data_IF_363646830636
#
_entry.id   IF_363646830636
#
_cell.length_a   1.000
_cell.length_b   1.000
_cell.length_c   1.000
_cell.angle_alpha   90.00
_cell.angle_beta   90.00
_cell.angle_gamma   90.00
#
_symmetry.space_group_name_H-M   'P 1'
#
loop_
_entity.id
_entity.type
_entity.pdbx_description
1 polymer ?
#
# COMPACT_ATOMS: atom_id res chain seq x y z
N UNK A 1 -9.38 2.20 1.60
CA UNK A 1 -8.85 1.72 1.19
C UNK A 1 -9.42 1.81 -0.10
N UNK A 2 -8.88 2.67 -1.00
CA UNK A 2 -9.94 2.91 -2.53
C UNK A 2 -8.52 2.80 -3.57
N UNK A 3 -9.17 2.17 -4.81
CA UNK A 3 -8.82 2.01 -5.72
C UNK A 3 -9.07 3.27 -6.78
N UNK A 4 -8.39 3.41 -7.70
CA UNK A 4 -8.72 4.49 -9.12
C UNK A 4 -7.85 3.97 -10.08
N UNK A 5 -8.67 4.23 -11.04
CA UNK A 5 -7.80 3.95 -12.66
C UNK A 5 -6.81 5.91 -12.64
N UNK A 6 -5.59 5.71 -12.80
CA UNK A 6 -4.59 7.50 -13.53
C UNK A 6 -3.86 6.57 -14.18
N UNK A 7 -3.72 7.02 -15.25
CA UNK A 7 -2.57 6.85 -16.54
C UNK A 7 -2.43 5.77 -16.80
N UNK A 8 -3.98 4.97 -16.97
CA UNK A 8 -3.39 3.09 -17.53
C UNK A 8 -3.00 2.95 -16.24
N UNK A 9 -2.72 3.32 -14.79
CA UNK A 9 -2.53 2.31 -14.33
C UNK A 9 -3.85 1.90 -12.80
N UNK A 10 -3.55 1.62 -11.92
CA UNK A 10 -4.31 1.43 -11.10
C UNK A 10 -3.72 2.09 -9.84
N UNK A 11 -4.02 3.57 -8.84
CA UNK A 11 -3.54 4.04 -8.01
C UNK A 11 -4.12 3.53 -6.88
N UNK A 12 -3.67 3.04 -6.01
CA UNK A 12 -4.15 2.64 -4.49
C UNK A 12 -4.09 3.37 -3.39
N UNK A 13 -4.93 3.63 -3.26
CA UNK A 13 -4.61 5.02 -1.60
C UNK A 13 -5.17 3.76 -0.46
N UNK A 14 -4.20 3.71 0.50
CA UNK A 14 -4.28 3.70 2.01
C UNK A 14 -4.29 4.47 2.72
N UNK A 15 -5.85 4.63 3.41
CA UNK A 15 -6.00 5.58 4.89
C UNK A 15 -5.67 4.76 5.67
N UNK A 16 -4.39 4.89 6.98
CA UNK A 16 -4.43 4.05 7.93
C UNK A 16 -4.98 4.93 9.02
N UNK A 17 -6.43 5.16 10.18
CA UNK A 17 -6.95 6.36 10.58
C UNK A 17 -6.08 5.82 11.72
N UNK A 18 -6.03 6.92 12.77
CA UNK A 18 -6.20 6.22 14.23
C UNK A 18 -7.19 7.02 14.92
N UNK A 19 -7.37 6.93 16.04
CA UNK A 19 -8.35 7.78 16.80
C UNK A 19 -7.32 8.25 17.67
N UNK A 20 -6.22 8.58 17.96
CA UNK A 20 -6.02 10.35 18.46
C UNK A 20 -4.34 10.25 17.75
N UNK A 21 -4.04 11.78 17.98
CA UNK A 21 -2.57 11.95 17.49
C UNK A 21 -1.56 11.21 18.02
N UNK A 22 -2.01 10.71 19.65
CA UNK A 22 -0.74 10.17 20.15
C UNK A 22 -0.69 8.34 19.76
N UNK A 23 -2.03 7.83 19.70
CA UNK A 23 -1.74 6.81 18.43
C UNK A 23 -1.24 6.30 17.87
N UNK A 24 -1.03 7.74 16.76
CA UNK A 24 -0.07 7.69 14.90
C UNK A 24 0.82 7.91 15.60
N UNK A 25 1.46 8.35 16.28
CA UNK A 25 2.44 9.02 16.39
C UNK A 25 3.32 7.81 17.38
N UNK A 26 2.75 6.63 18.43
CA UNK A 26 2.65 4.91 18.51
C UNK A 26 2.94 4.14 17.68
N UNK A 27 2.22 4.26 16.28
CA UNK A 27 2.16 3.33 15.31
C UNK A 27 3.59 3.48 14.24
N UNK A 28 3.68 5.04 14.39
CA UNK A 28 4.74 5.44 13.63
C UNK A 28 6.15 5.07 14.44
N UNK A 29 6.30 4.72 15.26
CA UNK A 29 7.59 4.94 16.29
C UNK A 29 7.67 3.16 16.28
N UNK A 30 6.60 2.63 16.13
CA UNK A 30 6.96 1.25 16.43
C UNK A 30 7.07 0.71 15.02
N UNK A 31 6.74 1.27 14.03
CA UNK A 31 7.46 0.65 12.43
C UNK A 31 6.33 -0.16 11.85
N UNK A 32 4.92 0.07 12.75
CA UNK A 32 3.73 -0.48 12.19
C UNK A 32 3.01 -0.03 10.79
N UNK A 33 3.70 1.45 10.09
CA UNK A 33 3.12 1.71 8.70
C UNK A 33 4.26 1.71 8.14
N UNK A 34 5.15 0.95 8.22
CA UNK A 34 6.82 1.01 6.93
C UNK A 34 6.55 -0.10 6.34
N UNK A 35 5.55 -1.50 6.70
CA UNK A 35 5.84 -2.94 5.81
C UNK A 35 4.71 -2.43 4.94
N UNK A 36 3.91 -1.55 4.39
CA UNK A 36 2.84 -1.32 3.13
C UNK A 36 3.88 -1.47 2.23
N UNK A 37 4.85 -0.82 1.61
CA UNK A 37 5.81 -0.46 0.59
C UNK A 37 6.43 -2.16 0.23
N UNK A 38 6.61 -2.78 1.08
CA UNK A 38 7.00 -4.27 0.71
C UNK A 38 6.08 -5.39 0.83
N UNK A 39 4.98 -5.27 1.34
CA UNK A 39 3.79 -6.00 1.01
C UNK A 39 3.17 -5.56 -0.10
N UNK A 40 3.49 -4.41 -0.88
CA UNK A 40 2.82 -3.93 -2.59
C UNK A 40 3.89 -4.01 -3.56
N UNK A 41 5.35 -4.24 -3.74
CA UNK A 41 6.25 -4.96 -4.44
C UNK A 41 5.56 -6.07 -4.82
N UNK A 42 5.10 -6.97 -4.04
CA UNK A 42 4.67 -8.63 -4.44
C UNK A 42 3.63 -8.90 -5.56
N UNK A 43 2.33 -7.67 -5.29
CA UNK A 43 1.62 -7.62 -6.41
C UNK A 43 2.34 -7.17 -7.84
N UNK A 44 3.46 -6.17 -7.71
CA UNK A 44 3.62 -5.75 -8.62
C UNK A 44 4.53 -7.19 -9.61
N UNK A 45 5.17 -7.83 -8.91
CA UNK A 45 6.06 -8.91 -9.54
C UNK A 45 4.88 -9.77 -9.75
N UNK A 46 3.62 -10.41 -9.18
CA UNK A 46 3.06 -10.71 -9.66
C UNK A 46 2.26 -10.67 -10.82
N UNK A 47 1.72 -9.30 -10.64
CA UNK A 47 1.13 -8.79 -11.98
C UNK A 47 1.74 -8.97 -13.34
N UNK A 48 2.95 -8.44 -13.07
CA UNK A 48 4.17 -8.76 -14.20
C UNK A 48 4.37 -9.91 -14.61
N UNK A 49 4.49 -10.86 -13.61
CA UNK A 49 4.48 -12.17 -14.24
C UNK A 49 3.20 -13.18 -14.80
N UNK A 50 2.14 -12.51 -14.36
CA UNK A 50 0.74 -13.07 -15.16
C UNK A 50 1.13 -12.54 -16.56
N UNK A 51 1.31 -10.49 -17.24
CA UNK A 51 1.64 -10.23 -18.00
C UNK A 51 2.63 -10.86 -19.47
N UNK A 52 3.70 -11.73 -18.50
CA UNK A 52 4.70 -12.36 -19.59
C UNK A 52 3.83 -13.24 -19.74
N UNK A 53 3.29 -14.02 -19.40
CA UNK A 53 2.45 -15.54 -19.56
C UNK A 53 1.59 -15.50 -20.65
N UNK A 54 1.85 -14.40 -21.38
CA UNK A 54 0.47 -14.95 -22.24
C UNK A 54 1.33 -14.63 -24.06
#
# INVERSE_FOLDING_TARGET
>A
MTFEEKDGQTLLVLRDLFPSKAALDEASASGSTSGFAAQFEQPDELLFAMDIGT
#
